data_IF_323181047987
#
_entry.id   IF_323181047987
#
_cell.length_a   1.000
_cell.length_b   1.000
_cell.length_c   1.000
_cell.angle_alpha   90.00
_cell.angle_beta   90.00
_cell.angle_gamma   90.00
#
_symmetry.space_group_name_H-M   'P 1'
#
loop_
_entity.id
_entity.type
_entity.pdbx_description
1 polymer ?
#
# COMPACT_ATOMS: atom_id res chain seq x y z
N UNK A 1 12.61 -9.91 13.45
CA UNK A 1 12.49 -9.22 11.87
C UNK A 1 10.70 -9.18 12.26
N UNK A 2 10.04 -8.18 11.60
CA UNK A 2 8.62 -8.04 11.36
C UNK A 2 8.97 -8.36 9.35
N UNK A 3 8.18 -9.82 9.14
CA UNK A 3 8.30 -10.23 7.77
C UNK A 3 6.81 -8.73 7.11
N UNK A 4 7.35 -8.75 5.70
CA UNK A 4 5.68 -7.60 5.24
C UNK A 4 5.75 -8.52 4.29
N UNK A 5 4.17 -8.89 4.00
CA UNK A 5 3.80 -10.05 2.82
C UNK A 5 4.06 -8.78 1.56
N UNK A 6 3.71 -7.85 1.61
CA UNK A 6 3.64 -7.10 0.34
C UNK A 6 5.28 -5.97 0.31
N UNK A 7 5.42 -5.70 -0.92
CA UNK A 7 6.78 -4.90 -1.36
C UNK A 7 6.36 -3.28 -1.97
N UNK A 8 6.95 -2.60 -1.92
CA UNK A 8 6.99 -1.08 -2.15
C UNK A 8 7.32 -1.72 -4.22
N UNK A 9 6.41 -0.84 -4.81
CA UNK A 9 6.04 -1.01 -6.25
C UNK A 9 4.90 -2.00 -6.34
N UNK A 10 4.67 -3.38 -5.55
CA UNK A 10 4.01 -3.86 -5.73
C UNK A 10 1.95 -3.58 -5.67
N UNK A 11 1.37 -4.16 -7.16
CA UNK A 11 -0.22 -3.75 -6.99
C UNK A 11 -0.37 -4.78 -6.29
N UNK A 12 -1.73 -4.20 -5.50
CA UNK A 12 -2.18 -5.20 -4.63
C UNK A 12 -3.58 -4.61 -4.69
N UNK A 13 -4.56 -5.18 -3.64
CA UNK A 13 -6.29 -4.81 -4.06
C UNK A 13 -6.66 -4.28 -2.34
N UNK A 14 -7.67 -3.81 -2.45
CA UNK A 14 -8.46 -3.61 -0.89
C UNK A 14 -9.08 -4.86 -0.89
N UNK A 15 -8.80 -5.79 0.18
CA UNK A 15 -10.07 -6.47 0.46
C UNK A 15 -11.14 -6.52 0.14
N UNK A 16 -12.06 -5.55 1.11
CA UNK A 16 -13.34 -5.55 1.43
C UNK A 16 -13.68 -5.23 -0.18
N UNK A 17 -13.34 -4.29 -0.84
CA UNK A 17 -14.11 -3.27 -1.72
C UNK A 17 -12.97 -3.26 -3.27
N UNK A 18 -12.00 -4.28 -3.53
CA UNK A 18 -11.53 -4.83 -4.81
C UNK A 18 -11.14 -3.71 -5.37
N UNK A 19 -10.48 -2.29 -4.73
CA UNK A 19 -9.89 -1.51 -5.45
C UNK A 19 -8.22 -1.92 -5.99
N UNK A 20 -8.27 -1.60 -6.87
CA UNK A 20 -6.60 -1.56 -7.48
C UNK A 20 -6.02 -0.21 -6.27
N UNK A 21 -4.68 -0.84 -6.36
CA UNK A 21 -3.36 0.13 -5.63
C UNK A 21 -2.08 -0.75 -5.53
N UNK A 22 -1.39 0.44 -5.50
CA UNK A 22 0.23 0.31 -5.61
C UNK A 22 0.76 0.68 -4.40
N UNK A 23 1.43 -0.12 -3.46
CA UNK A 23 2.35 0.41 -2.46
C UNK A 23 3.34 0.89 -2.78
N UNK A 24 3.13 2.30 -1.87
CA UNK A 24 4.42 3.19 -2.18
C UNK A 24 5.46 3.31 -1.18
N UNK A 25 4.72 2.65 0.00
CA UNK A 25 6.02 2.44 1.21
C UNK A 25 5.37 1.55 2.54
N UNK A 26 6.33 1.15 3.05
CA UNK A 26 5.70 0.39 4.11
C UNK A 26 6.42 0.38 5.40
N UNK A 27 5.62 1.17 6.97
CA UNK A 27 5.93 0.97 8.15
C UNK A 27 5.84 -0.37 8.95
N UNK A 28 6.73 -0.50 9.89
CA UNK A 28 6.71 -1.71 10.64
C UNK A 28 5.32 -1.87 11.36
N UNK A 29 5.06 -0.90 11.76
CA UNK A 29 4.02 -0.73 12.65
C UNK A 29 2.93 0.13 12.56
N UNK A 30 1.80 0.77 12.89
CA UNK A 30 1.41 1.57 13.17
C UNK A 30 1.88 3.05 13.53
N UNK A 31 2.55 4.29 12.08
CA UNK A 31 2.95 5.34 12.69
C UNK A 31 2.24 6.45 12.47
N UNK A 32 1.06 6.82 12.44
CA UNK A 32 0.22 7.76 12.33
C UNK A 32 -0.26 8.39 13.80
N UNK A 33 -0.16 9.83 13.65
CA UNK A 33 -0.56 10.69 14.83
C UNK A 33 -2.13 10.04 15.78
N UNK A 34 -2.32 9.59 16.94
CA UNK A 34 -3.15 8.77 17.19
C UNK A 34 -4.72 10.10 17.44
N UNK A 35 -5.59 9.81 16.57
CA UNK A 35 -6.60 10.62 17.14
C UNK A 35 -7.85 9.23 17.40
N UNK A 36 -8.47 10.40 18.74
CA UNK A 36 -9.55 10.18 19.68
C UNK A 36 -9.81 8.59 19.44
N UNK A 37 -9.90 7.83 20.36
CA UNK A 37 -10.30 6.52 20.90
C UNK A 37 -11.63 6.19 20.76
N UNK A 38 -12.44 5.12 19.82
CA UNK A 38 -13.64 4.50 20.04
C UNK A 38 -13.46 3.76 18.66
N UNK A 39 -13.66 2.26 18.23
CA UNK A 39 -13.88 1.43 19.09
C UNK A 39 -13.03 0.13 19.06
N UNK A 40 -12.60 -0.22 20.06
CA UNK A 40 -12.55 -1.85 20.66
C UNK A 40 -12.36 -2.88 19.61
N UNK A 41 -11.32 -2.75 18.59
CA UNK A 41 -11.39 -3.77 17.74
C UNK A 41 -10.11 -3.64 16.91
N UNK A 42 -9.06 -2.82 16.92
CA UNK A 42 -7.89 -2.59 16.33
C UNK A 42 -6.88 -2.95 17.28
N UNK A 43 -6.37 -4.21 17.97
CA UNK A 43 -5.69 -4.87 18.34
C UNK A 43 -4.34 -4.40 18.30
N UNK A 44 -3.90 -4.33 19.51
CA UNK A 44 -2.29 -3.60 19.47
C UNK A 44 -1.56 -4.81 18.22
N UNK A 45 -1.81 -6.06 18.49
CA UNK A 45 -1.44 -7.07 17.46
C UNK A 45 -1.32 -6.74 15.81
N UNK A 46 -2.84 -5.65 15.58
CA UNK A 46 -2.51 -4.99 14.44
C UNK A 46 -1.68 -4.06 14.96
N UNK A 47 -1.65 -2.86 15.35
CA UNK A 47 -0.67 -2.07 15.33
C UNK A 47 0.78 -2.27 15.12
N UNK A 48 0.94 -3.78 15.62
CA UNK A 48 2.38 -3.78 15.84
C UNK A 48 2.52 -4.92 14.62
N UNK A 49 1.39 -4.70 13.54
CA UNK A 49 2.11 -5.54 12.33
C UNK A 49 2.49 -4.48 10.86
N UNK A 50 3.23 -5.11 9.82
CA UNK A 50 3.32 -3.54 8.65
C UNK A 50 1.47 -3.16 8.59
N UNK A 51 2.53 -1.98 8.17
CA UNK A 51 1.46 -0.96 7.75
C UNK A 51 1.92 -0.25 6.53
N UNK A 52 0.85 -0.25 5.68
CA UNK A 52 1.01 0.24 4.13
C UNK A 52 0.69 1.42 3.38
N UNK A 53 1.27 2.27 3.00
CA UNK A 53 1.19 3.86 2.40
C UNK A 53 0.75 2.66 1.09
N UNK A 54 -0.38 3.07 0.50
CA UNK A 54 -0.85 2.38 -0.97
C UNK A 54 -1.62 3.34 -1.50
N UNK A 55 -1.55 3.49 -2.62
CA UNK A 55 -1.88 4.39 -3.36
C UNK A 55 -2.66 3.79 -4.27
N UNK A 56 -4.07 4.24 -4.37
CA UNK A 56 -5.52 3.59 -5.10
C UNK A 56 -6.55 4.53 -5.65
N UNK A 57 -7.20 3.92 -7.06
CA UNK A 57 -8.01 4.81 -7.50
C UNK A 57 -9.08 4.80 -6.86
N UNK A 58 -9.99 5.94 -6.62
CA UNK A 58 -11.31 6.10 -5.87
C UNK A 58 -12.62 5.30 -6.77
N UNK A 59 -13.68 5.44 -6.99
CA UNK A 59 -14.83 5.11 -8.18
C UNK A 59 -14.89 6.04 -8.70
N UNK A 60 -14.03 7.23 -8.79
CA UNK A 60 -14.06 7.78 -10.12
C UNK A 60 -12.76 8.22 -10.73
N UNK A 61 -11.99 7.64 -10.48
CA UNK A 61 -10.60 6.96 -10.76
C UNK A 61 -9.93 7.88 -10.47
N UNK A 62 -9.99 8.22 -9.35
CA UNK A 62 -8.89 9.67 -8.51
C UNK A 62 -8.01 8.73 -7.66
N UNK A 63 -6.35 9.36 -7.75
CA UNK A 63 -5.54 8.82 -6.93
C UNK A 63 -5.84 9.17 -5.56
N UNK A 64 -5.47 8.16 -4.70
CA UNK A 64 -5.87 8.34 -3.45
C UNK A 64 -4.87 7.85 -2.86
N UNK A 65 -4.34 8.42 -1.53
CA UNK A 65 -3.20 7.86 -1.09
C UNK A 65 -4.07 7.72 0.37
N UNK A 66 -3.82 5.72 0.42
CA UNK A 66 -4.07 5.36 1.74
C UNK A 66 -3.55 4.56 2.89
N UNK A 67 -3.71 4.58 3.84
CA UNK A 67 -2.78 4.23 5.23
C UNK A 67 -3.88 2.71 5.76
N UNK A 68 -3.22 1.73 5.57
CA UNK A 68 -4.06 0.54 5.18
C UNK A 68 -2.78 -0.50 6.00
N UNK A 69 -3.79 -1.40 6.98
CA UNK A 69 -3.41 -2.64 7.74
C UNK A 69 -2.98 -3.85 6.88
N UNK A 70 -1.85 -4.48 7.28
CA UNK A 70 -1.12 -5.74 5.92
C UNK A 70 -2.81 -6.28 5.67
N UNK A 71 -4.05 -6.97 6.61
CA UNK A 71 -4.80 -7.66 6.63
C UNK A 71 -5.85 -7.09 5.52
N UNK A 72 -5.77 -5.58 5.47
CA UNK A 72 -6.72 -5.41 4.63
C UNK A 72 -6.54 -5.22 3.24
N UNK A 73 -5.40 -5.63 2.99
CA UNK A 73 -4.60 -6.23 1.61
C UNK A 73 -4.71 -7.87 0.95
N UNK A 74 -5.01 -7.68 -0.32
CA UNK A 74 -4.90 -9.32 -0.91
C UNK A 74 -3.85 -8.74 -1.98
N UNK A 75 -3.11 -10.05 -2.62
CA UNK A 75 -2.21 -10.09 -3.44
C UNK A 75 -2.17 -9.52 -4.98
N UNK A 76 -2.27 -9.07 -5.57
CA UNK A 76 -2.76 -8.86 -7.12
C UNK A 76 -1.63 -9.26 -8.37
N UNK A 77 -2.54 -9.84 -8.86
CA UNK A 77 -1.45 -10.78 -10.00
C UNK A 77 -0.67 -9.42 -10.77
N UNK A 78 0.42 -9.32 -10.86
CA UNK A 78 1.15 -8.66 -12.32
C UNK A 78 0.72 -8.55 -13.73
N UNK A 79 -0.23 -7.37 -13.89
CA UNK A 79 -1.25 -7.58 -15.29
C UNK A 79 -1.12 -6.34 -15.14
N UNK A 80 -1.39 -5.41 -16.59
CA UNK A 80 -2.10 -4.70 -16.79
C UNK A 80 -3.42 -4.08 -16.92
N UNK A 81 -3.87 -2.99 -16.72
CA UNK A 81 -4.77 -2.59 -16.45
C UNK A 81 -5.49 -1.37 -17.18
N UNK A 82 -5.67 -1.17 -18.57
CA UNK A 82 -6.07 -0.56 -19.25
C UNK A 82 -6.91 1.02 -19.16
N UNK A 83 -8.00 0.64 -18.17
CA UNK A 83 -8.65 1.83 -17.26
C UNK A 83 -8.21 2.29 -16.09
N UNK A 84 -6.76 1.66 -15.76
CA UNK A 84 -6.32 2.06 -14.20
C UNK A 84 -4.75 2.39 -14.91
N UNK A 85 -4.43 2.79 -16.00
CA UNK A 85 -3.29 3.00 -16.24
C UNK A 85 -2.57 3.74 -15.70
N UNK A 86 -3.00 4.81 -14.57
CA UNK A 86 -2.04 5.58 -13.98
C UNK A 86 -1.70 4.57 -12.98
N UNK A 87 -2.05 3.69 -12.48
CA UNK A 87 -1.41 2.79 -11.41
C UNK A 87 -0.42 2.21 -11.71
N UNK A 88 -0.32 1.00 -13.51
CA UNK A 88 0.60 0.50 -14.02
C UNK A 88 1.75 1.62 -13.57
N UNK A 89 1.64 2.81 -14.73
CA UNK A 89 3.04 3.67 -14.69
C UNK A 89 3.44 4.03 -13.34
N UNK A 90 2.15 4.37 -12.41
CA UNK A 90 2.92 4.17 -10.94
C UNK A 90 3.68 3.16 -10.06
N UNK A 91 3.54 2.18 -10.57
CA UNK A 91 4.00 0.63 -10.32
C UNK A 91 5.09 1.05 -10.76
N UNK A 92 5.40 0.76 -12.07
CA UNK A 92 6.85 0.62 -12.99
C UNK A 92 8.02 1.88 -12.23
N UNK A 93 6.80 3.15 -12.53
CA UNK A 93 7.99 4.20 -11.79
C UNK A 93 8.70 3.20 -10.72
N UNK A 94 7.89 3.08 -9.41
CA UNK A 94 8.68 2.63 -8.23
C UNK A 94 9.54 1.32 -8.53
N UNK A 95 9.19 0.08 -9.12
CA UNK A 95 10.26 -0.84 -9.56
C UNK A 95 11.19 0.48 -10.28
N UNK A 96 11.19 0.83 -10.94
CA UNK A 96 12.67 1.43 -11.78
C UNK A 96 13.37 2.50 -10.82
N UNK A 97 12.86 3.11 -9.89
CA UNK A 97 13.66 3.89 -9.02
C UNK A 97 14.18 2.64 -7.96
N UNK A 98 13.82 1.68 -7.36
CA UNK A 98 14.16 0.96 -6.61
C UNK A 98 15.48 0.26 -7.03
N UNK A 99 15.51 -0.06 -8.21
CA UNK A 99 16.21 -1.24 -9.11
C UNK A 99 17.49 0.33 -9.36
N UNK A 100 17.04 1.39 -9.68
CA UNK A 100 18.43 2.78 -9.54
C UNK A 100 19.52 2.60 -8.18
N UNK A 101 20.34 2.52 -9.05
CA UNK A 101 21.70 2.47 -8.45
C UNK A 101 21.41 3.65 -7.24
N UNK A 102 21.62 4.14 -6.09
CA UNK A 102 21.48 5.17 -5.29
C UNK A 102 22.96 5.54 -5.03
N UNK A 103 23.15 6.23 -6.11
CA UNK A 103 24.12 7.74 -5.93
C UNK A 103 23.88 7.68 -4.25
N UNK A 104 24.82 7.39 -3.65
CA UNK A 104 25.60 8.06 -2.05
C UNK A 104 26.25 8.83 -2.82
N UNK A 105 25.95 10.23 -2.13
CA UNK A 105 26.61 11.38 -1.87
C UNK A 105 26.51 11.86 -0.50
#
# INVERSE_FOLDING_TARGET
MIASKFGIGQQVRHKMFGFLGVVVDVDPVYSLDAPAFDEVANSEQLRGSPWYHVVMEDGDGQPVHTYLAEIQLSWEAPAEYPEQSSLDELADSIRRQLQAPRLRN
#
